data_IF_506519619777
#
_entry.id   IF_506519619777
#
_cell.length_a   1.000
_cell.length_b   1.000
_cell.length_c   1.000
_cell.angle_alpha   90.00
_cell.angle_beta   90.00
_cell.angle_gamma   90.00
#
_symmetry.space_group_name_H-M   'P 1'
#
loop_
_entity.id
_entity.type
_entity.pdbx_description
1 polymer ?
#
# COMPACT_ATOMS: atom_id res chain seq x y z
N UNK A 1 -30.23 39.06 63.20
CA UNK A 1 -30.27 40.46 62.46
C UNK A 1 -29.65 40.07 61.07
N UNK A 2 -30.17 40.69 59.97
CA UNK A 2 -29.47 40.22 58.50
C UNK A 2 -28.53 40.61 58.67
N UNK A 3 -27.69 39.98 57.04
CA UNK A 3 -27.31 40.90 55.70
C UNK A 3 -26.14 40.14 55.52
N UNK A 4 -26.28 39.39 54.78
CA UNK A 4 -25.85 39.27 53.51
C UNK A 4 -24.95 40.42 52.95
N UNK A 5 -23.78 39.99 52.31
CA UNK A 5 -22.54 40.28 51.61
C UNK A 5 -21.78 39.78 51.12
N UNK A 6 -22.41 39.04 49.50
CA UNK A 6 -22.07 38.59 48.29
C UNK A 6 -20.14 37.90 48.07
N UNK A 7 -20.84 36.32 48.36
CA UNK A 7 -19.46 35.50 47.58
C UNK A 7 -19.93 35.40 46.26
N UNK A 8 -19.90 36.05 45.08
CA UNK A 8 -20.08 35.76 43.82
C UNK A 8 -19.67 34.82 43.14
N UNK A 9 -20.47 33.78 42.72
CA UNK A 9 -20.47 32.55 41.75
C UNK A 9 -18.98 33.13 40.80
N UNK A 10 -18.60 32.54 40.32
CA UNK A 10 -17.59 31.77 39.17
C UNK A 10 -17.53 30.37 39.45
N UNK A 11 -17.90 29.69 38.76
CA UNK A 11 -18.41 28.59 38.13
C UNK A 11 -17.39 28.23 36.95
N UNK A 12 -16.39 27.96 37.15
CA UNK A 12 -15.23 27.70 36.16
C UNK A 12 -14.62 26.08 36.32
N UNK A 13 -15.47 25.19 35.74
CA UNK A 13 -15.04 23.87 35.42
C UNK A 13 -14.86 23.74 33.62
N UNK A 14 -13.28 24.31 33.50
CA UNK A 14 -12.39 24.15 32.25
C UNK A 14 -11.81 22.22 32.21
N UNK A 15 -12.83 21.44 32.67
CA UNK A 15 -12.82 19.84 32.29
C UNK A 15 -12.12 20.08 30.40
N UNK A 16 -10.50 20.23 30.57
CA UNK A 16 -9.56 19.88 29.03
C UNK A 16 -10.43 18.99 28.74
N UNK A 17 -10.65 17.98 27.34
CA UNK A 17 -10.28 16.96 26.57
C UNK A 17 -8.96 17.02 26.68
N UNK A 18 -8.21 16.14 26.38
CA UNK A 18 -7.43 15.98 26.24
C UNK A 18 -7.12 14.91 24.88
N UNK A 19 -7.29 15.64 23.94
CA UNK A 19 -7.10 15.67 22.48
C UNK A 19 -6.12 14.52 22.19
N UNK A 20 -6.08 12.96 22.15
CA UNK A 20 -5.66 12.11 21.76
C UNK A 20 -5.32 12.42 20.27
N UNK A 21 -3.90 12.42 20.39
CA UNK A 21 -2.88 12.61 18.96
C UNK A 21 -2.78 11.62 18.16
N UNK A 22 -4.40 11.41 17.32
CA UNK A 22 -4.25 10.02 16.44
C UNK A 22 -2.92 10.26 15.78
N UNK A 23 -2.33 9.18 15.74
CA UNK A 23 -1.22 8.98 14.25
C UNK A 23 -1.81 8.85 13.15
N UNK A 24 -1.40 9.84 12.46
CA UNK A 24 -1.73 10.57 11.45
C UNK A 24 -1.14 9.53 9.83
N UNK A 25 -2.20 8.24 9.20
CA UNK A 25 -1.75 7.49 8.39
C UNK A 25 -0.94 8.41 7.70
N UNK A 26 -0.03 7.76 7.02
CA UNK A 26 0.92 8.10 5.83
C UNK A 26 0.07 8.10 4.59
N UNK A 27 -0.20 8.65 3.59
CA UNK A 27 -0.53 7.79 2.57
C UNK A 27 -0.55 6.33 2.07
N UNK A 28 -1.02 5.31 2.49
CA UNK A 28 -0.77 4.06 2.21
C UNK A 28 -0.58 4.18 0.85
N UNK A 29 0.36 3.79 0.19
CA UNK A 29 0.84 3.29 -1.51
C UNK A 29 0.13 2.19 -1.53
N UNK A 30 -1.51 2.09 -1.26
CA UNK A 30 -2.50 1.79 -1.72
C UNK A 30 -3.49 1.67 -2.07
N UNK A 31 -3.37 1.99 -3.84
CA UNK A 31 -4.06 2.11 -5.03
C UNK A 31 -4.29 0.80 -5.13
N UNK A 32 -5.47 0.22 -5.25
CA UNK A 32 -5.40 -1.31 -5.55
C UNK A 32 -4.99 -1.70 -5.88
N UNK A 33 -4.27 -3.11 -5.91
CA UNK A 33 -3.60 -3.40 -6.88
C UNK A 33 -4.57 -4.12 -8.13
N UNK A 34 -5.72 -4.23 -8.01
CA UNK A 34 -6.78 -4.88 -8.82
C UNK A 34 -7.30 -3.94 -9.68
N UNK A 35 -6.83 -2.64 -9.98
CA UNK A 35 -7.20 -1.32 -10.39
C UNK A 35 -6.48 -1.15 -11.49
N UNK A 36 -4.86 -1.83 -11.90
CA UNK A 36 -4.20 -1.90 -12.42
C UNK A 36 -4.95 -2.79 -13.54
N UNK A 37 -4.84 -3.04 -15.27
CA UNK A 37 -5.13 -3.44 -16.11
C UNK A 37 -4.08 -4.56 -16.08
N UNK A 38 -4.39 -5.77 -16.57
CA UNK A 38 -3.38 -7.07 -16.88
C UNK A 38 -3.05 -7.29 -18.15
N UNK A 39 -2.12 -7.48 -18.84
CA UNK A 39 -2.06 -7.56 -20.03
C UNK A 39 -1.90 -9.30 -20.40
N UNK A 40 -2.52 -9.20 -21.48
CA UNK A 40 -2.76 -10.41 -22.50
C UNK A 40 -1.83 -12.10 -21.79
N UNK A 41 -0.57 -11.37 -21.32
CA UNK A 41 0.15 -12.52 -20.24
C UNK A 41 -0.26 -13.04 -18.94
N UNK A 42 -1.17 -12.27 -18.39
CA UNK A 42 -2.38 -12.35 -17.02
C UNK A 42 -1.09 -11.12 -15.96
N UNK A 43 0.27 -10.57 -16.42
CA UNK A 43 0.86 -9.89 -15.67
C UNK A 43 0.12 -8.39 -15.81
N UNK A 44 0.00 -7.45 -14.63
CA UNK A 44 0.13 -5.94 -14.79
C UNK A 44 0.95 -5.70 -16.36
N UNK A 45 0.08 -4.62 -16.65
CA UNK A 45 0.70 -4.21 -18.35
C UNK A 45 1.93 -3.50 -18.49
N UNK A 46 2.26 -2.83 -16.84
CA UNK A 46 3.37 -1.96 -16.41
C UNK A 46 4.47 -2.90 -15.83
N UNK A 47 4.43 -3.68 -15.54
CA UNK A 47 5.49 -5.12 -15.21
C UNK A 47 5.27 -6.14 -16.00
N UNK A 48 4.84 -6.04 -16.53
CA UNK A 48 5.18 -7.71 -18.22
C UNK A 48 6.24 -7.55 -18.67
N UNK A 49 7.75 -7.69 -18.73
CA UNK A 49 8.47 -7.72 -19.01
C UNK A 49 8.32 -8.49 -20.65
N UNK A 50 7.58 -9.02 -20.99
CA UNK A 50 7.06 -9.71 -22.56
C UNK A 50 6.46 -8.51 -23.01
N UNK A 51 5.69 -7.75 -22.49
CA UNK A 51 5.50 -6.23 -22.87
C UNK A 51 6.36 -4.96 -22.90
N UNK A 52 7.57 -5.14 -21.63
CA UNK A 52 8.10 -4.01 -21.84
C UNK A 52 9.88 -4.99 -21.25
N UNK A 53 10.62 -5.16 -22.18
CA UNK A 53 11.56 -6.00 -22.49
C UNK A 53 12.59 -4.85 -21.78
N UNK A 54 12.50 -3.41 -21.70
CA UNK A 54 13.31 -2.60 -20.42
C UNK A 54 13.53 -2.58 -18.98
N UNK A 55 12.66 -3.62 -18.54
CA UNK A 55 12.39 -3.99 -17.81
C UNK A 55 12.96 -5.09 -17.05
N UNK A 56 13.38 -5.99 -17.83
CA UNK A 56 14.65 -7.00 -17.62
C UNK A 56 15.71 -6.60 -16.79
N UNK A 57 17.03 -5.81 -17.23
CA UNK A 57 17.66 -5.03 -16.25
C UNK A 57 17.13 -4.96 -14.54
N UNK A 58 15.81 -4.13 -14.37
CA UNK A 58 15.26 -3.94 -13.13
C UNK A 58 15.23 -5.05 -12.34
N UNK A 59 14.72 -6.30 -13.06
CA UNK A 59 13.99 -7.55 -12.53
C UNK A 59 15.65 -8.09 -12.00
N UNK A 60 16.67 -8.42 -13.08
CA UNK A 60 17.66 -8.66 -13.04
C UNK A 60 18.58 -7.90 -11.44
N UNK A 61 18.38 -6.86 -11.41
CA UNK A 61 18.88 -6.30 -10.15
C UNK A 61 18.26 -6.83 -8.76
N UNK A 62 17.15 -6.49 -9.23
CA UNK A 62 16.29 -7.47 -7.50
C UNK A 62 16.37 -8.78 -7.77
N UNK A 63 17.36 -9.54 -8.15
CA UNK A 63 17.46 -11.22 -8.21
C UNK A 63 15.96 -11.64 -9.05
N UNK A 64 15.54 -11.26 -9.43
CA UNK A 64 13.81 -12.02 -9.97
C UNK A 64 14.14 -12.51 -10.88
N UNK A 65 15.25 -12.82 -11.45
CA UNK A 65 15.62 -13.33 -13.37
C UNK A 65 16.06 -15.05 -13.34
N UNK A 66 15.28 -15.44 -14.06
CA UNK A 66 15.09 -17.00 -14.80
C UNK A 66 16.60 -16.74 -15.74
N UNK A 67 17.53 -16.98 -15.28
CA UNK A 67 18.69 -17.24 -16.78
C UNK A 67 18.17 -18.22 -17.84
N UNK A 68 17.63 -19.46 -17.57
CA UNK A 68 17.29 -20.43 -18.43
C UNK A 68 16.02 -20.39 -19.49
N UNK A 69 15.07 -19.49 -18.88
CA UNK A 69 14.20 -18.95 -19.99
C UNK A 69 13.75 -17.32 -20.23
N UNK A 70 14.89 -16.96 -19.66
CA UNK A 70 15.22 -15.10 -20.40
C UNK A 70 13.66 -14.41 -19.72
N UNK A 71 13.35 -14.49 -17.97
CA UNK A 71 12.33 -13.98 -18.30
C UNK A 71 12.46 -13.67 -16.61
N UNK A 72 11.39 -12.72 -15.88
CA UNK A 72 11.59 -12.85 -14.29
C UNK A 72 11.04 -14.40 -13.44
N UNK A 73 11.65 -13.91 -12.57
CA UNK A 73 11.12 -15.29 -11.72
C UNK A 73 9.73 -15.53 -11.84
N UNK A 74 9.17 -14.40 -10.65
CA UNK A 74 7.65 -13.77 -10.44
C UNK A 74 6.74 -14.01 -11.84
N UNK A 75 7.32 -14.13 -13.08
CA UNK A 75 6.39 -14.63 -14.54
C UNK A 75 6.72 -15.55 -15.04
N UNK A 76 7.94 -16.71 -15.13
CA UNK A 76 8.27 -17.29 -15.17
C UNK A 76 7.31 -19.12 -15.05
N UNK A 77 6.44 -19.07 -15.57
CA UNK A 77 5.58 -20.21 -15.25
C UNK A 77 6.36 -21.79 -15.77
N UNK A 78 7.17 -21.37 -16.47
CA UNK A 78 8.38 -22.92 -16.68
C UNK A 78 8.72 -23.11 -15.26
N UNK A 79 9.68 -22.26 -14.21
CA UNK A 79 10.06 -22.86 -13.44
C UNK A 79 8.97 -22.78 -11.89
N UNK A 80 7.73 -21.74 -12.20
CA UNK A 80 6.80 -21.49 -11.48
C UNK A 80 5.51 -21.69 -11.80
N UNK A 81 5.24 -22.85 -12.12
CA UNK A 81 4.12 -23.19 -12.24
C UNK A 81 2.48 -22.88 -11.93
N UNK A 82 2.37 -22.17 -10.82
CA UNK A 82 0.99 -22.26 -9.75
C UNK A 82 0.88 -20.98 -10.44
N UNK A 83 1.57 -20.02 -11.39
CA UNK A 83 1.32 -18.71 -11.33
C UNK A 83 0.42 -18.67 -13.04
N UNK A 84 0.39 -20.03 -13.39
CA UNK A 84 -0.65 -20.50 -14.70
C UNK A 84 -1.95 -20.57 -13.57
N UNK A 85 -2.36 -20.84 -12.98
CA UNK A 85 -3.29 -20.59 -11.77
C UNK A 85 -3.96 -19.35 -11.44
N UNK A 86 -3.11 -18.25 -11.38
CA UNK A 86 -2.91 -17.40 -10.68
C UNK A 86 -2.83 -16.21 -12.06
N UNK A 87 -3.20 -16.99 -13.73
CA UNK A 87 -3.23 -16.09 -15.10
C UNK A 87 -2.29 -15.93 -15.51
N UNK A 88 -1.10 -15.94 -15.18
CA UNK A 88 0.37 -15.49 -15.85
C UNK A 88 0.29 -16.55 -17.06
N UNK A 89 0.82 -16.29 -17.84
CA UNK A 89 1.12 -16.78 -19.27
C UNK A 89 2.21 -16.75 -20.10
#
# INVERSE_FOLDING_TARGET
MHSLRSLSVVLSLFAAPVLAETPKPAPQAQTSEAERPRCEHGVQKTLCARCNPKLAPVFKAKKDWCPEHARPESQCVLCNPELAEKGVK
#
